data_IF_237728688583
#
_entry.id   IF_237728688583
#
_cell.length_a   1.000
_cell.length_b   1.000
_cell.length_c   1.000
_cell.angle_alpha   90.00
_cell.angle_beta   90.00
_cell.angle_gamma   90.00
#
_symmetry.space_group_name_H-M   'P 1'
#
loop_
_entity.id
_entity.type
_entity.pdbx_description
1 polymer ?
#
# COMPACT_ATOMS: atom_id res chain seq x y z
N UNK A 1 10.24 32.93 -21.15
CA UNK A 1 9.84 31.42 -20.52
C UNK A 1 7.94 31.80 -20.89
N UNK A 2 7.38 31.12 -21.71
CA UNK A 2 6.22 31.19 -22.22
C UNK A 2 5.11 31.00 -21.45
N UNK A 3 3.42 31.73 -21.85
CA UNK A 3 2.69 31.69 -20.63
C UNK A 3 2.10 30.44 -20.23
N UNK A 4 2.03 29.33 -21.52
CA UNK A 4 1.39 27.95 -20.99
C UNK A 4 2.69 27.43 -20.20
N UNK A 5 4.25 27.81 -20.26
CA UNK A 5 4.86 27.33 -19.06
C UNK A 5 4.89 27.55 -17.90
N UNK A 6 4.39 28.85 -17.61
CA UNK A 6 4.20 29.26 -16.04
C UNK A 6 2.92 28.36 -15.54
N UNK A 7 2.00 28.57 -16.15
CA UNK A 7 0.26 27.79 -15.99
C UNK A 7 0.80 26.56 -16.02
N UNK A 8 1.30 25.87 -16.50
CA UNK A 8 1.62 24.38 -16.19
C UNK A 8 2.78 24.28 -14.93
N UNK A 9 3.41 25.04 -14.65
CA UNK A 9 4.21 24.80 -13.02
C UNK A 9 2.92 25.52 -12.02
N UNK A 10 2.89 26.41 -12.39
CA UNK A 10 1.44 26.86 -11.32
C UNK A 10 1.01 25.86 -10.65
N UNK A 11 -0.14 25.28 -11.58
CA UNK A 11 -0.89 23.91 -11.59
C UNK A 11 -0.40 22.94 -11.11
N UNK A 12 0.73 22.85 -11.42
CA UNK A 12 1.77 21.75 -10.75
C UNK A 12 2.15 22.05 -9.10
N UNK A 13 2.20 23.29 -9.24
CA UNK A 13 2.94 23.51 -7.86
C UNK A 13 1.38 24.02 -6.78
N UNK A 14 0.40 24.36 -7.01
CA UNK A 14 -0.83 24.45 -6.38
C UNK A 14 -1.26 22.79 -6.00
N UNK A 15 -1.10 22.05 -6.98
CA UNK A 15 -1.56 20.50 -7.02
C UNK A 15 -0.94 19.61 -5.75
N UNK A 16 0.52 20.28 -5.95
CA UNK A 16 1.43 19.68 -4.54
C UNK A 16 1.02 19.94 -3.55
N UNK A 17 0.79 21.25 -3.25
CA UNK A 17 0.52 22.43 -2.02
C UNK A 17 -0.78 21.63 -1.86
N UNK A 18 -1.59 21.97 -2.17
CA UNK A 18 -3.14 20.66 -1.68
C UNK A 18 -2.78 19.18 -0.98
N UNK A 19 -2.48 18.64 -2.10
CA UNK A 19 -1.94 17.33 -1.49
C UNK A 19 -1.13 17.08 -0.77
N UNK A 20 0.07 18.23 -0.13
CA UNK A 20 0.53 18.17 1.36
C UNK A 20 0.09 18.78 2.12
N UNK A 21 -1.00 19.65 2.44
CA UNK A 21 -1.97 19.72 3.49
C UNK A 21 -3.29 18.51 3.89
N UNK A 22 -3.57 17.18 2.81
CA UNK A 22 -4.30 16.41 3.06
C UNK A 22 -3.60 15.43 3.84
N UNK A 23 -2.03 14.92 2.95
CA UNK A 23 -1.76 13.68 3.11
C UNK A 23 -0.61 14.02 4.19
N UNK A 24 0.11 15.15 4.93
CA UNK A 24 0.66 15.50 5.78
C UNK A 24 1.59 14.46 6.38
N UNK A 25 3.35 13.86 6.20
CA UNK A 25 3.54 13.25 7.05
C UNK A 25 4.17 14.03 8.22
N UNK A 26 4.02 13.99 9.40
CA UNK A 26 4.79 14.49 10.67
C UNK A 26 6.58 15.20 10.15
N UNK A 27 6.98 16.45 10.28
CA UNK A 27 8.21 16.38 10.23
C UNK A 27 9.44 15.08 10.79
N UNK A 28 9.14 15.20 11.89
CA UNK A 28 9.46 13.36 12.68
C UNK A 28 9.68 12.23 12.13
N UNK A 29 8.95 12.06 11.17
CA UNK A 29 9.29 10.83 10.25
C UNK A 29 10.21 11.12 8.99
N UNK A 30 9.88 12.37 8.62
CA UNK A 30 11.03 12.92 7.53
C UNK A 30 12.55 13.30 8.27
N UNK A 31 12.72 13.84 9.42
CA UNK A 31 13.87 13.98 9.89
C UNK A 31 14.30 13.08 10.09
N UNK A 32 13.88 11.83 10.77
CA UNK A 32 14.23 10.65 11.35
C UNK A 32 15.25 9.96 10.32
N UNK A 33 16.13 9.30 10.95
CA UNK A 33 17.48 8.42 10.26
C UNK A 33 17.05 6.74 10.37
N UNK A 34 15.91 6.50 10.88
CA UNK A 34 15.19 5.28 11.34
C UNK A 34 15.25 4.67 9.94
N UNK A 35 14.65 3.52 9.64
CA UNK A 35 14.43 2.34 8.68
C UNK A 35 12.79 3.02 8.62
N UNK A 36 12.64 3.10 7.33
CA UNK A 36 11.19 4.07 7.36
C UNK A 36 10.50 2.90 6.18
N UNK A 37 9.27 2.31 6.86
CA UNK A 37 8.21 1.31 5.71
C UNK A 37 6.83 2.27 5.73
N UNK A 38 6.62 2.05 4.23
CA UNK A 38 5.13 1.99 3.90
C UNK A 38 4.60 1.17 3.52
N UNK A 39 3.34 0.76 4.21
CA UNK A 39 2.49 -0.32 4.23
C UNK A 39 1.21 0.11 3.55
N UNK A 40 1.03 -0.64 2.60
CA UNK A 40 -0.49 -0.16 1.92
C UNK A 40 -1.16 -1.51 1.46
N UNK A 41 -2.42 -1.54 1.12
CA UNK A 41 -3.29 -2.79 0.79
C UNK A 41 -3.96 -2.57 0.10
N UNK A 42 -4.96 -3.38 -0.59
CA UNK A 42 -6.30 -3.35 -1.39
C UNK A 42 -6.38 -2.45 -2.25
N UNK A 43 -5.50 -2.20 -3.21
CA UNK A 43 -5.36 -0.67 -4.15
C UNK A 43 -6.16 -0.96 -4.93
N UNK A 44 -7.22 -0.55 -5.49
CA UNK A 44 -7.54 0.02 -6.83
C UNK A 44 -6.96 0.91 -7.47
N UNK A 45 -6.99 0.41 -8.97
CA UNK A 45 -6.31 1.44 -9.91
C UNK A 45 -6.25 2.69 -9.89
N UNK A 46 -7.74 3.15 -9.02
CA UNK A 46 -7.91 4.62 -9.52
C UNK A 46 -7.13 5.34 -7.98
N UNK A 47 -6.76 4.73 -7.33
CA UNK A 47 -5.41 5.55 -6.29
C UNK A 47 -3.95 5.09 -6.88
N UNK A 48 -3.69 4.39 -7.50
CA UNK A 48 -2.45 4.39 -8.22
C UNK A 48 -1.96 5.27 -7.67
N UNK A 49 -1.58 5.98 -8.82
CA UNK A 49 -0.92 7.74 -8.83
C UNK A 49 -0.93 8.30 -7.61
N UNK A 50 -1.84 8.50 -6.75
CA UNK A 50 -1.77 8.60 -5.16
C UNK A 50 -0.64 7.73 -4.16
N UNK A 51 -1.00 6.69 -4.44
CA UNK A 51 0.09 5.84 -4.18
C UNK A 51 1.23 6.10 -4.45
N UNK A 52 1.67 6.46 -5.34
CA UNK A 52 3.12 6.68 -6.37
C UNK A 52 3.72 8.57 -5.88
N UNK A 53 2.63 9.26 -5.64
CA UNK A 53 2.89 10.33 -4.84
C UNK A 53 3.26 10.41 -3.44
N UNK A 54 2.22 9.60 -2.45
CA UNK A 54 3.00 9.35 -1.45
C UNK A 54 4.35 8.45 -1.15
N UNK A 55 4.40 7.31 -2.28
CA UNK A 55 5.62 6.88 -2.21
C UNK A 55 7.00 8.02 -2.26
N UNK A 56 6.72 9.18 -3.67
CA UNK A 56 7.89 10.09 -3.67
C UNK A 56 8.25 10.75 -2.48
N UNK A 57 6.88 11.41 -1.99
CA UNK A 57 6.88 12.09 -1.11
C UNK A 57 7.52 11.67 0.44
N UNK A 58 7.16 10.49 0.88
CA UNK A 58 7.45 9.91 1.89
C UNK A 58 9.22 8.91 2.17
N UNK A 59 9.20 9.00 0.58
CA UNK A 59 10.94 8.13 0.80
C UNK A 59 10.81 6.81 1.31
N UNK A 60 10.27 6.13 1.44
CA UNK A 60 10.32 4.90 2.32
C UNK A 60 11.53 3.86 1.67
N UNK A 61 12.41 3.17 2.94
CA UNK A 61 13.31 1.62 2.59
C UNK A 61 12.60 1.10 2.18
N UNK A 62 11.43 0.61 2.92
CA UNK A 62 10.56 -0.72 2.73
C UNK A 62 9.20 -0.35 2.64
N UNK A 63 8.81 -1.40 1.40
CA UNK A 63 7.14 -1.19 0.86
C UNK A 63 6.68 -2.62 1.16
N UNK A 64 5.37 -2.50 2.07
CA UNK A 64 5.01 -3.95 2.10
C UNK A 64 3.54 -3.65 1.44
N UNK A 65 3.07 -4.61 0.92
CA UNK A 65 1.45 -4.91 0.29
C UNK A 65 1.11 -6.20 0.13
N UNK A 66 -0.05 -5.96 1.53
CA UNK A 66 -0.65 -6.94 1.59
C UNK A 66 -1.92 -7.25 1.05
N UNK A 67 -1.76 -7.65 -0.27
CA UNK A 67 -2.72 -7.91 -1.22
C UNK A 67 -3.69 -7.47 -2.04
N UNK A 68 -4.37 -7.76 -2.72
CA UNK A 68 -5.31 -6.90 -3.75
C UNK A 68 -4.66 -5.68 -4.84
N UNK A 69 -3.74 -6.38 -5.25
CA UNK A 69 -2.95 -5.24 -6.54
C UNK A 69 -4.19 -4.52 -7.01
N UNK A 70 -5.23 -4.89 -7.63
CA UNK A 70 -6.00 -4.71 -8.73
C UNK A 70 -7.23 -4.34 -8.47
N UNK A 71 -7.63 -4.07 -6.76
CA UNK A 71 -8.43 -4.51 -5.86
C UNK A 71 -10.38 -4.23 -6.59
N UNK A 72 -9.78 -3.36 -7.52
CA UNK A 72 -11.36 -3.15 -8.18
C UNK A 72 -11.51 -4.35 -9.27
N UNK A 73 -10.77 -4.93 -9.25
CA UNK A 73 -11.45 -6.20 -9.88
C UNK A 73 -10.97 -7.41 -9.17
N UNK A 74 -11.98 -7.82 -8.58
CA UNK A 74 -12.50 -8.72 -7.62
C UNK A 74 -12.32 -10.19 -8.20
N UNK A 75 -11.04 -10.89 -8.46
CA UNK A 75 -11.29 -11.87 -9.71
C UNK A 75 -11.63 -13.02 -8.90
N UNK A 76 -11.49 -13.00 -7.44
CA UNK A 76 -12.31 -14.39 -7.05
C UNK A 76 -14.20 -14.60 -6.93
N UNK A 77 -14.46 -13.21 -7.72
CA UNK A 77 -16.22 -13.01 -7.57
C UNK A 77 -16.04 -13.31 -9.78
N UNK A 78 -15.27 -12.34 -10.24
CA UNK A 78 -15.57 -11.74 -11.74
C UNK A 78 -15.59 -12.55 -12.74
N UNK A 79 -14.63 -13.98 -12.56
CA UNK A 79 -14.35 -14.86 -13.46
C UNK A 79 -13.58 -14.59 -14.05
N UNK A 80 -12.83 -15.52 -15.69
CA UNK A 80 -11.69 -15.45 -16.12
C UNK A 80 -11.64 -14.18 -17.40
N UNK A 81 -12.51 -13.87 -17.71
CA UNK A 81 -12.94 -12.58 -18.60
C UNK A 81 -12.53 -11.58 -18.33
N UNK A 82 -11.67 -10.85 -16.52
CA UNK A 82 -11.30 -9.83 -16.07
C UNK A 82 -9.56 -10.39 -16.17
N UNK A 83 -9.13 -11.49 -16.25
CA UNK A 83 -7.88 -11.90 -16.03
C UNK A 83 -7.03 -10.89 -17.18
N UNK A 84 -7.05 -10.81 -18.46
CA UNK A 84 -5.87 -10.19 -19.15
C UNK A 84 -6.10 -8.27 -19.04
N UNK A 85 -7.39 -8.15 -17.80
CA UNK A 85 -7.22 -6.73 -17.72
C UNK A 85 -6.79 -6.68 -16.41
N UNK A 86 -6.41 -7.88 -15.38
CA UNK A 86 -5.77 -7.71 -14.49
C UNK A 86 -4.63 -8.01 -14.35
N UNK A 87 -4.35 -8.47 -15.61
CA UNK A 87 -2.29 -8.80 -16.21
C UNK A 87 -2.22 -7.42 -16.37
N UNK A 88 -2.46 -6.66 -17.33
CA UNK A 88 -1.95 -5.94 -17.38
C UNK A 88 -1.96 -4.28 -16.80
N UNK A 89 -2.75 -4.55 -15.90
CA UNK A 89 -2.72 -3.48 -14.23
C UNK A 89 -2.09 -3.47 -13.66
N UNK A 90 -2.09 -5.17 -12.47
CA UNK A 90 -1.15 -5.70 -11.71
C UNK A 90 0.21 -5.32 -12.28
N UNK A 91 0.03 -5.32 -13.52
CA UNK A 91 1.94 -5.81 -14.15
C UNK A 91 2.68 -4.05 -14.44
N UNK A 92 1.46 -2.84 -15.00
CA UNK A 92 1.60 -1.86 -14.63
C UNK A 92 2.03 -1.18 -13.36
N UNK A 93 1.48 -2.20 -12.16
CA UNK A 93 1.49 -1.29 -10.77
C UNK A 93 2.98 -1.29 -10.20
N UNK A 94 3.65 -2.77 -10.76
CA UNK A 94 4.52 -3.53 -9.68
C UNK A 94 5.96 -2.49 -10.55
N UNK A 95 5.59 -2.66 -11.95
CA UNK A 95 6.77 -1.85 -12.98
C UNK A 95 6.92 -0.41 -12.29
N UNK A 96 6.41 0.59 -11.95
CA UNK A 96 5.64 1.62 -11.40
C UNK A 96 6.61 1.59 -10.02
N UNK A 97 6.10 0.67 -9.21
CA UNK A 97 6.87 0.51 -7.98
C UNK A 97 8.34 -0.06 -8.55
N UNK A 98 8.77 -0.29 -8.57
CA UNK A 98 10.05 -1.08 -9.22
C UNK A 98 10.54 0.28 -9.37
N UNK A 99 10.36 0.74 -10.75
CA UNK A 99 10.84 2.15 -11.60
C UNK A 99 11.35 3.57 -10.66
N UNK A 100 10.27 3.47 -9.37
CA UNK A 100 9.86 4.59 -8.80
C UNK A 100 10.84 5.02 -7.70
N UNK A 101 11.30 3.81 -6.90
CA UNK A 101 12.03 3.50 -5.88
C UNK A 101 12.89 2.59 -6.00
N UNK A 102 13.95 2.77 -5.12
CA UNK A 102 14.57 1.80 -4.61
C UNK A 102 14.33 0.92 -3.37
N UNK A 103 13.80 1.45 -2.96
CA UNK A 103 13.01 0.42 -1.75
C UNK A 103 13.13 -1.29 -1.66
N UNK A 104 13.07 -1.38 -1.07
CA UNK A 104 12.38 -3.05 -0.85
C UNK A 104 10.97 -3.12 -1.04
N UNK A 105 10.85 -4.20 -1.77
CA UNK A 105 9.43 -4.41 -2.23
C UNK A 105 8.93 -5.74 -1.80
N UNK A 106 7.98 -5.90 -1.08
CA UNK A 106 7.47 -7.35 -0.06
C UNK A 106 5.70 -7.04 -0.62
N UNK A 107 5.83 -8.04 -1.08
CA UNK A 107 3.84 -8.44 -1.80
C UNK A 107 3.75 -10.01 -0.98
N UNK A 108 2.30 -9.46 -0.43
CA UNK A 108 2.21 -11.17 0.32
C UNK A 108 0.39 -10.74 -1.21
N UNK A 109 0.22 -11.38 -1.61
CA UNK A 109 -0.68 -11.80 -2.36
C UNK A 109 -2.25 -11.85 -1.97
N UNK A 110 -3.11 -11.23 -1.98
CA UNK A 110 -4.51 -11.13 -1.62
C UNK A 110 -5.53 -12.17 -2.69
N UNK A 111 -6.64 -12.77 -1.99
CA UNK A 111 -7.53 -13.90 -2.84
C UNK A 111 -8.08 -13.12 -4.52
N UNK A 112 -7.44 -11.40 -4.58
CA UNK A 112 -8.09 -11.19 -5.85
C UNK A 112 -6.44 -11.09 -6.73
N UNK A 113 -5.48 -11.51 -6.48
CA UNK A 113 -4.20 -11.61 -6.68
C UNK A 113 -4.56 -12.92 -7.19
N UNK A 114 -3.29 -12.95 -8.84
CA UNK A 114 -3.09 -14.07 -9.44
C UNK A 114 -1.00 -14.05 -9.07
N UNK A 115 -0.76 -14.61 -8.33
CA UNK A 115 0.56 -14.80 -7.78
C UNK A 115 1.50 -15.71 -9.20
N UNK A 116 1.15 -15.95 -10.10
CA UNK A 116 1.91 -16.15 -11.32
C UNK A 116 1.90 -15.19 -12.40
N UNK A 117 0.81 -14.14 -12.16
CA UNK A 117 1.12 -12.84 -12.86
C UNK A 117 2.23 -11.68 -12.16
N UNK A 118 1.96 -11.96 -10.76
CA UNK A 118 3.25 -11.38 -9.85
C UNK A 118 4.79 -11.33 -10.33
N UNK A 119 4.80 -12.69 -10.27
CA UNK A 119 6.08 -13.46 -10.46
C UNK A 119 6.63 -13.04 -11.76
N UNK A 120 6.11 -13.24 -12.64
CA UNK A 120 6.02 -12.88 -14.13
C UNK A 120 6.63 -11.17 -14.50
N UNK A 121 6.34 -10.47 -13.11
CA UNK A 121 6.25 -9.19 -13.97
C UNK A 121 7.64 -8.24 -12.34
N UNK A 122 7.34 -9.00 -11.48
CA UNK A 122 8.50 -8.49 -10.76
C UNK A 122 10.18 -8.78 -11.43
N UNK A 123 11.05 -7.56 -11.01
CA UNK A 123 12.19 -7.58 -11.54
C UNK A 123 13.24 -8.03 -10.05
N UNK A 124 13.14 -7.40 -8.94
CA UNK A 124 13.83 -6.96 -7.53
C UNK A 124 12.57 -7.19 -6.80
N UNK A 125 11.47 -6.96 -7.15
CA UNK A 125 10.27 -7.21 -5.65
C UNK A 125 10.82 -8.42 -5.04
N UNK A 126 9.73 -9.31 -3.93
CA UNK A 126 9.77 -10.05 -3.18
C UNK A 126 8.45 -10.55 -2.90
N UNK A 127 8.14 -11.52 -2.99
CA UNK A 127 6.80 -12.69 -2.95
C UNK A 127 6.94 -13.82 -1.65
N UNK A 128 6.00 -12.84 -0.19
CA UNK A 128 5.98 -13.57 0.59
C UNK A 128 4.37 -13.98 1.13
N UNK A 129 4.35 -15.57 1.88
CA UNK A 129 2.96 -16.29 2.01
C UNK A 129 2.73 -15.55 3.14
N UNK A 130 1.04 -15.77 3.88
CA UNK A 130 0.49 -15.35 4.64
C UNK A 130 1.23 -16.31 5.98
N UNK A 131 0.79 -15.02 7.14
CA UNK A 131 1.61 -15.73 7.74
C UNK A 131 3.24 -15.73 8.61
N UNK A 132 3.79 -15.02 7.25
CA UNK A 132 5.35 -15.21 7.03
C UNK A 132 5.63 -13.67 8.37
N UNK A 133 6.73 -14.17 8.72
CA UNK A 133 7.50 -12.50 9.40
C UNK A 133 8.75 -12.08 8.85
N UNK A 134 8.98 -11.45 8.59
CA UNK A 134 10.20 -10.13 8.33
C UNK A 134 10.68 -9.70 9.30
N UNK A 135 12.29 -9.53 9.58
CA UNK A 135 13.01 -9.34 10.56
C UNK A 135 13.86 -7.87 9.75
N UNK A 136 13.35 -6.77 10.49
CA UNK A 136 13.68 -5.33 10.08
C UNK A 136 14.61 -4.98 11.06
N UNK A 137 15.67 -4.17 11.58
CA UNK A 137 16.06 -3.72 11.82
C UNK A 137 16.12 -3.99 13.96
N UNK A 138 15.88 -5.69 13.75
CA UNK A 138 15.76 -6.13 15.00
C UNK A 138 14.13 -6.15 15.83
N UNK A 139 13.30 -5.88 14.68
CA UNK A 139 11.88 -5.75 14.80
C UNK A 139 11.36 -7.09 13.84
N UNK A 140 9.98 -7.82 14.96
CA UNK A 140 9.67 -8.73 14.10
C UNK A 140 8.23 -8.41 13.34
N UNK A 141 8.24 -8.09 11.80
CA UNK A 141 7.41 -7.35 11.03
C UNK A 141 6.27 -8.97 10.46
N UNK A 142 4.99 -9.62 11.63
CA UNK A 142 3.82 -10.25 10.95
C UNK A 142 3.00 -9.99 9.64
N UNK A 143 3.26 -10.84 8.27
CA UNK A 143 2.52 -10.35 7.37
C UNK A 143 1.40 -11.02 6.67
N UNK A 144 0.58 -10.53 6.75
CA UNK A 144 -1.02 -11.28 5.83
C UNK A 144 -1.41 -10.92 5.04
N UNK A 145 -2.51 -11.02 4.32
CA UNK A 145 -3.46 -10.55 3.50
C UNK A 145 -5.01 -10.40 4.66
N UNK A 146 -5.10 -11.87 5.05
CA UNK A 146 -6.38 -12.04 6.10
C UNK A 146 -5.25 -12.13 7.40
N UNK A 147 -6.61 -11.28 8.24
CA UNK A 147 -6.13 -11.04 9.83
C UNK A 147 -6.13 -12.01 10.80
N UNK A 148 -6.19 -13.19 10.09
CA UNK A 148 -6.58 -14.96 10.90
C UNK A 148 -5.57 -15.42 10.76
N UNK A 149 -5.10 -14.70 9.27
CA UNK A 149 -3.25 -15.14 9.03
C UNK A 149 -2.23 -14.92 9.72
N UNK A 150 -2.21 -13.95 10.57
CA UNK A 150 -1.14 -12.90 11.41
C UNK A 150 -0.15 -14.37 11.98
N UNK A 151 0.86 -14.01 12.06
CA UNK A 151 1.43 -14.95 13.04
C UNK A 151 1.71 -14.21 14.65
N UNK A 152 1.72 -15.46 15.78
CA UNK A 152 1.62 -14.75 17.10
C UNK A 152 3.06 -14.42 17.78
N UNK A 153 3.80 -14.24 16.62
CA UNK A 153 5.41 -13.88 17.28
C UNK A 153 5.68 -12.58 16.47
N UNK A 154 5.13 -11.83 16.21
CA UNK A 154 5.71 -10.65 15.48
C UNK A 154 5.27 -9.38 16.61
N UNK A 155 6.30 -8.40 16.99
CA UNK A 155 6.00 -7.00 17.55
C UNK A 155 5.01 -6.23 16.37
N UNK A 156 4.67 -6.41 15.35
CA UNK A 156 4.03 -5.25 14.51
C UNK A 156 3.39 -6.30 13.41
N UNK A 157 2.12 -6.31 13.39
CA UNK A 157 1.09 -7.33 12.70
C UNK A 157 0.71 -6.15 11.34
N UNK A 158 1.07 -6.28 10.17
CA UNK A 158 0.29 -5.70 8.97
C UNK A 158 -0.42 -6.48 7.96
N UNK A 159 -1.84 -6.25 8.04
CA UNK A 159 -2.73 -6.51 7.16
C UNK A 159 -3.44 -5.80 6.07
N UNK A 160 -4.50 -6.89 5.59
CA UNK A 160 -5.64 -5.94 4.80
C UNK A 160 -7.19 -6.72 5.03
N UNK A 161 -7.52 -6.90 3.31
CA UNK A 161 -9.02 -7.62 3.62
C UNK A 161 -9.98 -7.09 3.97
N UNK A 162 -9.99 -7.13 5.25
CA UNK A 162 -11.13 -6.28 5.94
C UNK A 162 -10.70 -5.53 6.86
N UNK A 163 -11.87 -4.76 7.66
CA UNK A 163 -12.46 -3.67 8.11
C UNK A 163 -11.59 -3.58 9.78
N UNK A 164 -11.24 -4.82 10.29
CA UNK A 164 -11.21 -5.42 11.36
C UNK A 164 -10.07 -4.91 11.91
N UNK A 165 -9.99 -4.25 13.69
CA UNK A 165 -9.36 -3.55 13.86
C UNK A 165 -9.10 -3.60 15.99
N UNK A 166 -10.48 -4.86 16.11
CA UNK A 166 -10.05 -5.44 17.36
C UNK A 166 -9.17 -6.10 17.34
N UNK A 167 -8.21 -6.32 18.19
CA UNK A 167 -7.30 -7.30 18.66
C UNK A 167 -6.90 -7.38 19.80
N UNK A 168 -6.74 -8.41 20.61
CA UNK A 168 -6.19 -8.52 22.07
C UNK A 168 -4.37 -9.05 22.00
N UNK A 169 -3.97 -8.35 23.04
CA UNK A 169 -2.65 -7.95 23.27
C UNK A 169 -1.80 -7.05 23.02
N UNK A 170 -0.44 -7.12 23.27
CA UNK A 170 0.13 -5.73 23.50
C UNK A 170 0.97 -5.93 22.09
N UNK A 171 0.52 -6.38 20.75
CA UNK A 171 1.06 -6.35 19.52
C UNK A 171 0.62 -5.40 18.93
N UNK A 172 1.39 -4.99 17.89
CA UNK A 172 0.98 -3.51 16.60
C UNK A 172 0.33 -4.12 15.92
N UNK A 173 -1.02 -3.60 15.71
CA UNK A 173 -1.70 -4.44 14.23
C UNK A 173 -1.97 -3.40 13.64
N UNK A 174 -1.79 -3.05 12.25
CA UNK A 174 -2.00 -1.80 11.27
C UNK A 174 -2.31 -2.63 10.04
N UNK A 175 -3.93 -2.50 9.80
CA UNK A 175 -4.75 -2.36 8.83
C UNK A 175 -4.68 -1.45 7.49
N UNK A 176 -4.01 -1.93 6.37
CA UNK A 176 -3.56 -1.18 5.32
C UNK A 176 -4.79 -0.98 4.51
N UNK A 177 -6.18 -1.64 4.79
CA UNK A 177 -7.18 -0.84 3.98
C UNK A 177 -7.41 -0.02 4.61
N UNK A 178 -7.42 0.21 6.11
CA UNK A 178 -7.79 1.88 6.85
C UNK A 178 -7.34 2.82 6.32
N UNK A 179 -5.89 2.72 6.39
CA UNK A 179 -4.85 3.56 5.95
C UNK A 179 -3.79 3.22 5.12
N UNK A 180 -3.14 4.32 4.79
CA UNK A 180 -1.48 4.06 4.18
C UNK A 180 -0.68 4.40 6.00
N UNK A 181 0.06 2.98 5.70
CA UNK A 181 0.84 3.22 7.44
C UNK A 181 2.17 3.20 7.27
N UNK A 182 2.76 4.36 8.30
CA UNK A 182 3.86 4.78 7.68
C UNK A 182 4.95 4.30 9.09
N UNK A 183 6.13 3.79 8.92
CA UNK A 183 6.38 2.63 10.61
C UNK A 183 8.04 3.30 10.48
N UNK A 184 8.57 3.70 11.56
CA UNK A 184 9.96 4.08 11.76
C UNK A 184 10.69 2.65 12.45
N UNK A 185 11.65 1.78 12.11
CA UNK A 185 12.61 0.88 12.78
C UNK A 185 13.61 1.57 13.53
N UNK A 186 13.90 1.18 14.55
CA UNK A 186 13.69 0.23 15.36
C UNK A 186 12.95 0.76 16.52
N UNK A 187 11.93 2.12 16.41
CA UNK A 187 11.30 2.66 17.56
C UNK A 187 9.87 2.01 17.61
N UNK A 188 9.58 1.62 16.17
CA UNK A 188 7.69 1.44 16.41
C UNK A 188 7.17 2.44 15.97
N UNK A 189 7.58 3.47 16.23
CA UNK A 189 6.67 4.42 15.90
C UNK A 189 5.38 4.52 14.77
N UNK A 190 4.44 4.84 14.02
CA UNK A 190 3.50 4.69 13.18
C UNK A 190 3.26 5.96 12.80
N UNK A 191 2.99 5.94 11.96
CA UNK A 191 2.00 7.43 11.28
C UNK A 191 0.74 7.05 10.34
N UNK A 192 -0.11 7.26 10.47
CA UNK A 192 -1.34 6.83 9.42
C UNK A 192 -1.85 8.20 8.90
N UNK A 193 -1.93 7.87 7.05
CA UNK A 193 -2.47 8.83 6.24
C UNK A 193 -3.34 8.48 5.84
N UNK A 194 -4.60 8.59 5.77
CA UNK A 194 -6.05 8.54 5.40
C UNK A 194 -5.61 8.35 3.44
N UNK A 195 -6.28 7.36 3.01
CA UNK A 195 -6.47 7.40 1.86
C UNK A 195 -7.27 8.48 1.10
N UNK A 196 -7.47 9.05 -0.30
CA UNK A 196 -8.47 9.70 -0.28
C UNK A 196 -9.77 9.12 -0.70
N UNK A 197 -11.02 9.95 -0.79
CA UNK A 197 -12.34 9.18 -0.45
C UNK A 197 -12.91 8.34 -1.68
N UNK A 198 -12.06 8.45 -2.31
CA UNK A 198 -12.73 7.65 -3.76
C UNK A 198 -12.36 6.37 -3.82
N UNK A 199 -11.37 5.93 -3.02
CA UNK A 199 -10.56 4.66 -2.72
C UNK A 199 -11.65 3.67 -2.26
N UNK A 200 -12.44 3.63 -1.75
CA UNK A 200 -13.66 3.10 -1.38
C UNK A 200 -14.46 2.70 -2.16
N UNK A 201 -14.85 3.40 -3.24
CA UNK A 201 -15.63 3.61 -4.52
C UNK A 201 -14.93 2.38 -5.10
N UNK A 202 -13.38 2.74 -4.88
CA UNK A 202 -12.72 1.88 -6.20
C UNK A 202 -12.67 0.48 -5.45
N UNK A 203 -12.15 0.30 -4.43
CA UNK A 203 -12.64 -1.32 -3.86
C UNK A 203 -13.90 -1.96 -4.07
N UNK A 204 -14.93 -1.21 -4.88
CA UNK A 204 -16.10 -1.58 -5.41
C UNK A 204 -16.27 -2.86 -3.77
N UNK A 205 -16.72 -2.22 -3.01
CA UNK A 205 -17.42 -2.84 -1.46
C UNK A 205 -18.77 -2.90 -1.88
N UNK A 206 -19.28 -4.29 -2.23
CA UNK A 206 -20.68 -4.57 -2.42
C UNK A 206 -21.60 -3.58 -2.04
N UNK A 207 -21.94 -3.06 -3.31
CA UNK A 207 -23.36 -1.89 -2.89
C UNK A 207 -24.50 -2.62 -1.90
N UNK A 208 -24.20 -2.37 -0.82
CA UNK A 208 -25.67 -2.42 0.08
C UNK A 208 -25.76 -1.74 0.60
N UNK A 209 -26.71 -1.35 -0.17
CA UNK A 209 -28.47 -1.06 0.32
C UNK A 209 -28.28 0.76 1.20
N UNK A 210 -28.79 1.43 -0.31
CA UNK A 210 -29.22 3.08 -0.10
C UNK A 210 -30.60 2.13 0.89
N UNK A 211 -30.32 2.40 2.33
CA UNK A 211 -31.85 2.61 2.98
C UNK A 211 -31.97 4.25 3.66
#
# INVERSE_FOLDING_TARGET
>A
MTSVLKKVIKNFSSGIYDFKNRYKLPKEYHNSNELKIMHISDTPESIYSHVYKMLRYSSPDVIIHTGDLVDNLKLEDAGDELIPLYQRKSAEFIRNLEKLTSARIIYIPGNHDDINVIKENINRSEIMFEGSIVELDGVKIGLAHYPEKLPLDADINLFGHNHQQDFTGDNKFLNGILNINYILLPSKEDFKVNYPWTVDQGRQYKSFNMI
#
